data_IF_276809989188
#
_entry.id   IF_276809989188
#
_cell.length_a   1.000
_cell.length_b   1.000
_cell.length_c   1.000
_cell.angle_alpha   90.00
_cell.angle_beta   90.00
_cell.angle_gamma   90.00
#
_symmetry.space_group_name_H-M   'P 1'
#
loop_
_entity.id
_entity.type
_entity.pdbx_description
1 polymer ?
#
# COMPACT_ATOMS: atom_id res chain seq x y z
N UNK A 1 4.47 8.33 24.03
CA UNK A 1 3.40 7.54 22.97
C UNK A 1 4.79 5.90 22.62
N UNK A 2 5.54 6.27 22.19
CA UNK A 2 6.66 5.21 22.04
C UNK A 2 6.94 4.11 23.19
N UNK A 3 7.42 4.74 24.11
CA UNK A 3 7.65 4.03 25.14
C UNK A 3 6.35 3.19 25.77
N UNK A 4 5.16 3.76 25.10
CA UNK A 4 3.69 3.15 25.84
C UNK A 4 3.66 1.65 24.73
N UNK A 5 3.65 2.20 23.83
CA UNK A 5 3.95 1.15 22.63
C UNK A 5 4.50 0.42 22.23
N UNK A 6 6.04 0.34 23.04
CA UNK A 6 6.97 -0.77 23.65
C UNK A 6 6.68 -1.45 24.92
N UNK A 7 5.59 -0.89 25.65
CA UNK A 7 5.44 -1.46 26.96
C UNK A 7 4.16 -2.88 26.44
N UNK A 8 3.16 -2.37 26.38
CA UNK A 8 1.81 -3.04 25.82
C UNK A 8 1.51 -3.31 24.57
N UNK A 9 2.03 -2.75 23.06
CA UNK A 9 1.62 -2.44 22.09
C UNK A 9 1.94 -4.04 21.25
N UNK A 10 0.78 -4.07 20.44
CA UNK A 10 0.72 -5.79 19.82
C UNK A 10 2.56 -5.58 18.81
N UNK A 11 3.15 -4.56 18.87
CA UNK A 11 4.79 -4.46 17.92
C UNK A 11 5.99 -4.15 19.55
N UNK A 12 6.02 -4.38 20.12
CA UNK A 12 6.60 -4.62 21.34
C UNK A 12 8.03 -3.96 20.98
N UNK A 13 8.99 -4.82 20.04
CA UNK A 13 10.44 -4.80 20.13
C UNK A 13 10.25 -3.79 19.27
N UNK A 14 9.38 -3.68 18.00
CA UNK A 14 9.59 -2.04 16.54
C UNK A 14 9.81 -1.26 17.58
N UNK A 15 8.20 -0.83 18.36
CA UNK A 15 8.58 0.40 19.13
C UNK A 15 9.56 0.34 20.56
N UNK A 16 10.36 -0.35 20.83
CA UNK A 16 11.22 -0.77 21.67
C UNK A 16 12.41 -0.21 21.11
N UNK A 17 13.07 -0.35 20.27
CA UNK A 17 13.94 0.10 19.27
C UNK A 17 13.76 1.36 18.46
N UNK A 18 12.37 1.98 18.55
CA UNK A 18 12.54 3.27 17.61
C UNK A 18 11.88 4.20 18.96
N UNK A 19 11.63 3.74 20.45
CA UNK A 19 12.11 4.69 21.43
C UNK A 19 13.13 4.76 21.46
N UNK A 20 14.03 3.86 21.54
CA UNK A 20 15.95 4.07 21.46
C UNK A 20 16.48 5.04 20.92
N UNK A 21 15.85 4.95 19.49
CA UNK A 21 16.44 5.70 17.96
C UNK A 21 15.63 7.33 18.78
N UNK A 22 14.77 7.41 19.09
CA UNK A 22 13.88 9.01 19.53
C UNK A 22 14.66 9.25 20.68
N UNK A 23 15.51 8.24 21.54
CA UNK A 23 16.34 9.51 22.80
C UNK A 23 17.99 8.99 22.41
N UNK A 24 18.26 8.53 20.92
CA UNK A 24 19.19 8.79 20.16
C UNK A 24 18.99 10.50 19.72
N UNK A 25 18.20 10.54 19.18
CA UNK A 25 17.87 11.63 18.31
C UNK A 25 18.11 13.29 19.41
N UNK A 26 17.56 12.92 20.66
CA UNK A 26 17.53 13.42 21.52
C UNK A 26 19.59 13.82 21.74
N UNK A 27 20.11 13.08 22.11
CA UNK A 27 21.45 12.91 22.86
C UNK A 27 22.19 13.59 21.74
N UNK A 28 22.31 13.06 20.09
CA UNK A 28 22.74 13.80 18.87
C UNK A 28 22.62 15.03 18.79
N UNK A 29 21.59 15.20 19.05
CA UNK A 29 21.07 17.19 18.76
C UNK A 29 20.31 17.30 18.17
N UNK A 30 20.29 16.12 17.24
CA UNK A 30 19.34 15.90 15.68
C UNK A 30 17.83 17.27 16.27
N UNK A 31 17.09 17.28 17.25
CA UNK A 31 16.03 17.55 17.44
C UNK A 31 15.88 17.94 18.61
N UNK A 32 15.17 18.97 19.48
CA UNK A 32 15.32 19.29 20.65
C UNK A 32 14.24 18.66 21.39
N UNK A 33 13.88 18.52 22.31
CA UNK A 33 12.86 17.84 23.39
C UNK A 33 11.47 18.76 23.09
N UNK A 34 11.43 19.96 23.13
CA UNK A 34 10.41 20.51 22.75
C UNK A 34 9.94 20.04 21.07
N UNK A 35 10.52 20.18 19.96
CA UNK A 35 10.52 19.56 18.62
C UNK A 35 10.11 18.79 18.38
N UNK A 36 10.25 17.06 19.31
CA UNK A 36 10.46 16.20 19.20
C UNK A 36 8.99 15.94 19.16
N UNK A 37 8.16 16.20 18.11
CA UNK A 37 6.91 15.82 18.48
C UNK A 37 6.47 14.84 17.21
N UNK A 38 5.45 13.58 17.60
CA UNK A 38 5.12 12.47 17.05
C UNK A 38 4.00 12.08 16.55
N UNK A 39 3.41 11.66 15.24
CA UNK A 39 2.28 11.01 15.45
C UNK A 39 2.04 9.55 16.58
N UNK A 40 1.12 9.15 16.51
CA UNK A 40 0.57 8.49 17.80
C UNK A 40 1.11 7.33 17.28
N UNK A 41 1.79 6.85 16.10
CA UNK A 41 2.54 5.77 15.83
C UNK A 41 4.22 5.75 15.99
N UNK A 42 4.66 7.14 16.23
CA UNK A 42 6.04 7.68 16.95
C UNK A 42 6.41 8.31 15.60
N UNK A 43 6.05 8.55 13.81
CA UNK A 43 6.44 8.99 12.81
C UNK A 43 6.74 10.35 13.10
N UNK A 44 8.07 11.32 12.98
CA UNK A 44 8.08 12.31 13.04
C UNK A 44 8.14 13.19 11.74
N UNK A 45 8.32 14.77 12.03
CA UNK A 45 8.75 15.70 10.70
C UNK A 45 7.93 15.22 9.96
N UNK A 46 8.05 16.12 8.92
CA UNK A 46 7.50 16.43 7.92
C UNK A 46 7.22 14.99 6.39
N UNK A 47 7.85 14.21 6.56
CA UNK A 47 7.80 13.04 6.10
C UNK A 47 7.23 11.73 6.80
N UNK A 48 7.41 12.28 8.56
CA UNK A 48 6.75 11.34 9.32
C UNK A 48 7.60 10.26 9.04
N UNK A 49 8.68 10.17 9.02
CA UNK A 49 9.32 8.84 8.98
C UNK A 49 9.80 8.08 10.89
N UNK A 50 9.35 7.37 11.18
CA UNK A 50 10.40 6.50 12.23
C UNK A 50 11.11 6.75 12.50
N UNK A 51 11.89 7.58 14.15
CA UNK A 51 13.40 7.55 14.45
C UNK A 51 14.60 6.67 13.89
N UNK A 52 14.16 5.39 13.35
CA UNK A 52 15.24 5.12 12.55
C UNK A 52 15.25 4.67 11.44
N UNK A 53 14.44 5.61 10.99
CA UNK A 53 14.31 5.94 9.08
C UNK A 53 15.39 7.16 9.08
N UNK A 54 15.17 7.66 10.03
CA UNK A 54 16.17 9.39 10.06
C UNK A 54 17.37 8.85 9.66
N UNK A 55 17.96 7.97 10.43
CA UNK A 55 19.42 7.69 10.32
C UNK A 55 19.93 6.80 9.18
N UNK A 56 18.67 6.17 8.40
CA UNK A 56 19.39 5.09 7.18
C UNK A 56 18.81 5.70 6.18
N UNK A 57 18.10 6.90 5.78
CA UNK A 57 17.57 8.18 4.23
C UNK A 57 17.57 9.37 5.25
N UNK A 58 18.16 10.14 6.23
CA UNK A 58 18.12 11.68 6.41
C UNK A 58 19.12 11.83 5.22
N UNK A 59 18.91 12.84 4.95
CA UNK A 59 19.78 13.80 3.64
C UNK A 59 19.68 15.80 4.16
N UNK A 60 20.54 15.85 4.02
CA UNK A 60 21.41 17.64 4.10
C UNK A 60 21.02 17.76 2.71
N UNK A 61 20.27 18.16 1.99
CA UNK A 61 19.52 18.37 0.60
C UNK A 61 20.11 20.21 0.44
N UNK A 62 19.46 20.85 1.20
CA UNK A 62 19.72 22.30 1.04
C UNK A 62 21.68 22.71 1.76
N UNK A 63 22.04 21.86 2.16
CA UNK A 63 23.90 21.94 2.42
C UNK A 63 23.86 22.48 3.50
N UNK A 64 22.85 22.72 4.70
CA UNK A 64 23.19 23.80 5.61
C UNK A 64 23.88 23.02 6.62
N UNK A 65 24.37 21.57 6.87
CA UNK A 65 25.70 21.15 7.54
C UNK A 65 24.61 19.81 8.40
N UNK A 66 23.03 20.33 8.10
CA UNK A 66 22.22 19.40 9.04
C UNK A 66 21.18 18.74 8.30
N UNK A 67 20.60 18.01 8.67
CA UNK A 67 19.46 16.70 8.61
C UNK A 67 17.87 17.46 9.59
N UNK A 68 17.48 18.46 8.74
CA UNK A 68 15.97 18.84 9.19
C UNK A 68 14.73 18.54 8.86
N UNK A 69 14.32 17.59 8.98
CA UNK A 69 13.29 16.78 9.19
C UNK A 69 11.87 17.57 8.80
N UNK A 70 11.93 18.91 10.49
CA UNK A 70 11.04 19.04 10.62
C UNK A 70 10.60 20.69 10.08
N UNK A 71 12.04 21.03 9.30
CA UNK A 71 11.52 22.95 8.81
C UNK A 71 12.40 22.83 7.67
N UNK A 72 12.94 21.64 7.20
CA UNK A 72 13.71 22.02 6.08
C UNK A 72 12.52 20.79 4.80
N UNK A 73 12.16 22.19 4.06
CA UNK A 73 11.03 21.10 2.72
C UNK A 73 12.20 20.41 2.06
N UNK A 74 13.59 20.60 1.62
CA UNK A 74 14.76 20.04 1.12
C UNK A 74 14.81 19.25 1.33
N UNK A 75 15.62 19.12 2.63
CA UNK A 75 15.84 17.94 3.04
C UNK A 75 14.97 17.12 3.46
N UNK A 76 13.21 17.19 3.62
CA UNK A 76 12.19 16.18 4.25
C UNK A 76 12.07 15.56 2.72
N UNK A 77 11.79 16.00 1.83
CA UNK A 77 11.68 15.65 0.25
C UNK A 77 13.11 14.56 -0.35
N UNK A 78 14.29 15.60 0.39
CA UNK A 78 15.82 14.70 -0.14
C UNK A 78 15.68 13.35 0.47
N UNK A 79 15.25 13.70 1.93
CA UNK A 79 15.30 12.27 2.50
C UNK A 79 13.95 11.20 2.43
N UNK A 80 13.12 11.72 1.59
CA UNK A 80 12.04 10.73 1.30
C UNK A 80 12.47 9.86 -0.20
N UNK A 81 13.23 10.88 -0.93
CA UNK A 81 13.61 10.44 -2.21
C UNK A 81 14.16 9.20 -2.07
N UNK A 82 15.52 9.61 -1.40
CA UNK A 82 16.75 8.32 -0.98
C UNK A 82 16.21 7.11 0.04
N UNK A 83 15.21 7.35 0.72
CA UNK A 83 14.26 6.09 1.38
C UNK A 83 13.53 5.11 0.45
N UNK A 84 12.75 6.02 -0.80
CA UNK A 84 12.16 5.76 -2.22
C UNK A 84 13.57 4.41 -3.04
N UNK A 85 14.40 5.55 -3.10
CA UNK A 85 15.71 4.50 -4.10
C UNK A 85 16.18 3.71 -2.92
N UNK A 86 16.35 3.68 -1.80
CA UNK A 86 16.83 2.51 -0.76
C UNK A 86 16.21 1.11 -1.20
N UNK A 87 14.50 1.40 -1.53
CA UNK A 87 13.46 0.74 -1.50
C UNK A 87 13.31 -0.22 -2.78
N UNK A 88 14.46 0.87 -3.94
CA UNK A 88 14.68 -0.44 -5.05
C UNK A 88 13.42 0.82 -6.30
N UNK A 89 13.46 2.15 -5.63
CA UNK A 89 12.56 2.73 -6.71
C UNK A 89 13.47 2.62 -8.17
N UNK A 90 12.49 2.46 -9.42
CA UNK A 90 12.92 2.35 -10.66
C UNK A 90 12.74 3.97 -11.53
N UNK A 91 13.58 4.15 -11.46
CA UNK A 91 13.45 6.08 -12.49
C UNK A 91 12.88 5.27 -13.84
N UNK A 92 11.86 6.30 -14.70
CA UNK A 92 11.15 6.25 -15.63
C UNK A 92 10.40 5.10 -15.24
N UNK A 93 9.81 4.11 -14.67
CA UNK A 93 9.04 3.06 -14.72
C UNK A 93 7.99 4.08 -14.07
N UNK A 94 6.80 3.59 -13.77
CA UNK A 94 5.55 4.18 -13.63
C UNK A 94 4.96 3.28 -12.29
N UNK A 95 4.20 4.08 -11.24
CA UNK A 95 3.62 3.29 -10.34
C UNK A 95 2.70 1.93 -10.50
N UNK A 96 2.12 2.27 -11.45
CA UNK A 96 1.03 1.71 -11.87
C UNK A 96 0.39 2.03 -13.41
N UNK A 97 -0.66 1.18 -13.67
CA UNK A 97 -1.53 1.66 -15.43
C UNK A 97 -3.04 1.47 -14.95
N UNK A 98 -3.53 2.33 -14.69
CA UNK A 98 -4.95 2.03 -14.52
C UNK A 98 -5.57 1.17 -16.07
N UNK A 99 -6.82 0.51 -15.85
CA UNK A 99 -6.76 -0.27 -17.59
C UNK A 99 -8.38 -0.86 -16.64
N UNK A 100 -9.02 -1.47 -17.73
CA UNK A 100 -10.42 -1.75 -17.71
C UNK A 100 -9.89 -3.00 -18.02
N UNK A 101 -10.65 -4.26 -17.03
CA UNK A 101 -10.57 -5.47 -17.04
C UNK A 101 -11.32 -6.19 -18.15
N UNK A 102 -11.43 -6.93 -18.75
CA UNK A 102 -12.26 -7.98 -19.17
C UNK A 102 -13.08 -8.19 -18.50
N UNK A 103 -14.62 -8.37 -19.03
CA UNK A 103 -16.17 -8.86 -18.43
C UNK A 103 -15.76 -10.05 -17.33
N UNK A 104 -14.79 -11.14 -17.46
CA UNK A 104 -14.63 -12.30 -17.16
C UNK A 104 -13.73 -12.64 -16.42
N UNK A 105 -12.98 -11.65 -15.71
CA UNK A 105 -11.68 -11.21 -15.04
C UNK A 105 -11.84 -11.96 -13.75
N UNK A 106 -10.92 -12.98 -13.76
CA UNK A 106 -10.75 -13.62 -12.39
C UNK A 106 -9.85 -12.70 -10.94
N UNK A 107 -10.69 -11.96 -10.29
CA UNK A 107 -10.49 -11.02 -9.11
C UNK A 107 -9.65 -11.30 -8.45
N UNK A 108 -9.14 -13.44 -8.33
CA UNK A 108 -8.47 -14.04 -7.42
C UNK A 108 -6.80 -14.04 -8.13
N UNK A 109 -6.52 -13.53 -8.91
CA UNK A 109 -5.34 -13.23 -10.20
C UNK A 109 -4.55 -12.06 -8.84
N UNK A 110 -5.25 -10.97 -8.31
CA UNK A 110 -5.03 -9.58 -7.91
C UNK A 110 -4.03 -9.87 -6.68
N UNK A 111 -3.23 -10.54 -6.72
CA UNK A 111 -2.07 -10.91 -5.59
C UNK A 111 -0.69 -10.51 -6.07
N UNK A 112 0.22 -10.15 -5.38
CA UNK A 112 1.62 -9.57 -5.55
C UNK A 112 2.29 -10.72 -6.29
N UNK A 113 2.10 -11.70 -5.93
CA UNK A 113 2.66 -13.05 -6.52
C UNK A 113 2.16 -13.36 -7.70
N UNK A 114 0.95 -13.13 -8.09
CA UNK A 114 0.58 -13.29 -9.68
C UNK A 114 1.51 -12.07 -10.79
N UNK A 115 2.39 -12.02 -11.10
CA UNK A 115 3.16 -11.27 -11.75
C UNK A 115 3.17 -11.67 -13.25
N UNK A 116 3.00 -10.82 -14.07
CA UNK A 116 3.10 -11.62 -15.77
C UNK A 116 3.55 -9.54 -16.65
N UNK A 117 4.11 -9.65 -17.75
CA UNK A 117 4.31 -8.83 -18.42
C UNK A 117 3.49 -7.93 -18.83
N UNK A 118 3.20 -6.74 -18.98
CA UNK A 118 1.98 -5.82 -18.55
C UNK A 118 1.65 -6.24 -20.27
N UNK A 119 1.86 -6.61 -21.36
CA UNK A 119 1.68 -7.08 -23.04
C UNK A 119 0.86 -8.55 -22.68
N UNK A 120 1.20 -8.94 -22.22
CA UNK A 120 0.28 -10.41 -21.42
C UNK A 120 -0.89 -10.19 -20.82
N UNK A 121 -0.86 -8.71 -19.82
CA UNK A 121 -2.61 -8.81 -19.39
C UNK A 121 -3.29 -7.89 -20.43
N UNK A 122 -2.39 -7.00 -21.32
CA UNK A 122 -3.49 -6.40 -22.43
C UNK A 122 -3.97 -7.67 -23.73
N UNK A 123 -3.00 -8.77 -23.48
CA UNK A 123 -3.29 -10.00 -24.31
C UNK A 123 -4.77 -10.39 -24.03
N UNK A 124 -4.55 -10.55 -22.62
CA UNK A 124 -5.71 -11.47 -21.78
C UNK A 124 -7.39 -10.73 -21.67
N UNK A 125 -6.61 -9.66 -22.32
CA UNK A 125 -8.31 -8.53 -22.89
C UNK A 125 -8.26 -7.08 -21.49
N UNK A 126 -6.90 -6.65 -21.17
CA UNK A 126 -6.40 -5.60 -20.73
C UNK A 126 -6.51 -4.75 -20.81
N UNK A 127 -7.56 -3.31 -20.71
CA UNK A 127 -7.19 -1.80 -21.96
C UNK A 127 -6.94 -1.16 -21.01
N UNK A 128 -5.79 -0.39 -21.22
CA UNK A 128 -5.42 1.01 -20.69
C UNK A 128 -6.44 1.56 -20.76
N UNK A 129 -6.92 2.63 -19.80
CA UNK A 129 -7.86 3.58 -19.92
C UNK A 129 -7.63 5.25 -20.58
N UNK A 130 -8.46 6.09 -21.44
CA UNK A 130 -8.28 6.68 -22.26
C UNK A 130 -7.80 6.78 -23.42
N UNK A 131 -7.51 5.45 -23.70
CA UNK A 131 -6.81 5.05 -25.25
C UNK A 131 -5.23 5.07 -24.70
N UNK A 132 -4.46 4.80 -23.66
CA UNK A 132 -3.04 5.20 -23.67
C UNK A 132 -2.60 3.93 -24.35
N UNK A 133 -2.00 4.17 -25.23
CA UNK A 133 -0.95 3.36 -25.93
C UNK A 133 0.37 3.19 -25.24
N UNK A 134 0.60 1.76 -25.04
CA UNK A 134 2.10 1.50 -23.92
C UNK A 134 3.05 1.42 -24.93
N UNK A 135 4.14 1.60 -24.92
CA UNK A 135 5.59 1.34 -25.78
C UNK A 135 6.01 -0.03 -25.45
N UNK A 136 6.72 -0.22 -26.16
CA UNK A 136 7.02 -1.94 -26.22
C UNK A 136 8.51 -2.12 -24.73
N UNK A 137 8.44 -1.31 -24.61
CA UNK A 137 9.16 -1.09 -23.23
C UNK A 137 8.75 -1.09 -22.01
N UNK A 138 7.62 -0.70 -21.89
CA UNK A 138 6.46 -0.77 -20.77
C UNK A 138 5.63 -1.64 -20.89
N UNK A 139 5.40 -2.58 -21.69
CA UNK A 139 4.78 -3.84 -22.48
C UNK A 139 5.65 -4.97 -21.32
N UNK A 140 6.77 -5.20 -21.34
CA UNK A 140 7.66 -5.80 -21.27
C UNK A 140 8.01 -5.87 -19.40
N UNK A 141 7.51 -4.46 -19.21
CA UNK A 141 7.63 -4.29 -17.51
C UNK A 141 6.77 -5.37 -16.68
N UNK A 142 7.24 -5.74 -15.51
CA UNK A 142 6.65 -6.86 -14.59
C UNK A 142 5.35 -6.39 -13.74
N UNK A 143 4.33 -6.65 -14.13
CA UNK A 143 2.91 -6.57 -13.10
C UNK A 143 2.21 -7.02 -12.88
N UNK A 144 1.77 -6.98 -11.51
CA UNK A 144 0.05 -6.98 -11.01
C UNK A 144 -1.20 -6.59 -10.66
N UNK A 145 -2.88 -7.64 -11.04
CA UNK A 145 -3.43 -6.72 -11.01
C UNK A 145 -3.38 -6.28 -9.26
N UNK A 146 -4.27 -5.17 -9.15
CA UNK A 146 -4.89 -4.54 -7.96
C UNK A 146 -6.55 -4.37 -8.22
N UNK A 147 -7.67 -4.60 -7.76
CA UNK A 147 -8.60 -4.64 -7.91
C UNK A 147 -8.93 -3.80 -6.69
N UNK A 148 -9.04 -2.30 -5.94
CA UNK A 148 -9.36 -1.86 -4.71
C UNK A 148 -10.59 -2.56 -4.25
N UNK A 149 -11.11 -2.33 -5.10
CA UNK A 149 -12.78 -2.60 -4.71
C UNK A 149 -13.66 -3.88 -5.29
N UNK A 150 -13.08 -4.73 -5.46
CA UNK A 150 -13.26 -6.52 -6.36
C UNK A 150 -13.26 -5.95 -8.14
N UNK A 151 -14.22 -6.45 -8.17
CA UNK A 151 -14.83 -6.26 -9.39
C UNK A 151 -15.91 -4.78 -9.87
N UNK A 152 -15.88 -4.18 -8.59
CA UNK A 152 -16.89 -3.08 -8.82
C UNK A 152 -16.30 -1.92 -9.00
N UNK A 153 -15.43 -2.10 -9.21
CA UNK A 153 -14.40 0.22 -8.95
C UNK A 153 -13.18 -0.46 -10.28
N UNK A 154 -12.20 0.33 -9.71
CA UNK A 154 -10.97 0.68 -10.55
C UNK A 154 -10.09 -0.65 -10.51
N UNK A 155 -9.48 -0.95 -11.79
CA UNK A 155 -8.15 -1.84 -11.90
C UNK A 155 -6.71 -1.01 -12.48
N UNK A 156 -5.73 -1.37 -11.46
CA UNK A 156 -4.74 -1.08 -11.73
C UNK A 156 -3.64 -2.35 -12.17
N UNK A 157 -3.05 -2.36 -13.35
CA UNK A 157 -1.67 -2.71 -13.39
C UNK A 157 -0.26 -2.08 -12.52
N UNK A 158 -0.02 -2.73 -11.69
CA UNK A 158 0.93 -2.27 -10.36
C UNK A 158 2.09 -2.70 -10.90
N UNK A 159 3.33 -1.91 -10.48
CA UNK A 159 4.74 -2.24 -11.36
C UNK A 159 5.70 -2.45 -9.59
N UNK A 160 6.88 -2.50 -10.21
CA UNK A 160 7.67 -2.80 -9.03
C UNK A 160 7.54 -1.18 -7.97
N UNK A 161 7.63 -0.22 -8.65
CA UNK A 161 7.35 1.24 -7.51
C UNK A 161 6.03 1.21 -6.83
N UNK A 162 4.94 0.46 -7.62
CA UNK A 162 3.63 0.56 -6.59
C UNK A 162 4.12 -0.25 -4.80
N UNK A 163 4.67 -1.37 -5.18
CA UNK A 163 5.51 -1.96 -4.13
C UNK A 163 6.60 -1.21 -3.37
N UNK A 164 7.13 -0.16 -3.98
CA UNK A 164 8.11 0.35 -3.27
C UNK A 164 7.72 2.11 -2.50
N UNK A 165 6.50 2.50 -3.04
CA UNK A 165 5.72 3.17 -1.76
C UNK A 165 4.85 2.38 -1.04
N UNK A 166 4.49 1.39 -0.90
CA UNK A 166 3.89 0.48 0.07
C UNK A 166 4.95 -0.16 0.88
N UNK A 167 6.03 0.23 0.75
CA UNK A 167 7.29 -0.11 1.97
C UNK A 167 6.91 1.17 2.74
N UNK A 168 6.41 2.11 2.54
CA UNK A 168 6.10 3.26 3.33
C UNK A 168 4.62 3.31 3.96
N UNK A 169 4.10 3.34 3.24
CA UNK A 169 3.03 2.84 3.74
C UNK A 169 1.93 1.39 3.62
N UNK A 170 1.45 0.71 3.97
CA UNK A 170 1.40 -0.94 3.66
C UNK A 170 -0.01 -0.72 3.07
N UNK A 171 -0.45 0.22 2.89
CA UNK A 171 -2.17 0.52 3.07
C UNK A 171 -2.37 0.65 0.89
N UNK A 172 -2.93 -0.12 0.14
CA UNK A 172 -3.03 0.27 -1.05
C UNK A 172 -3.57 1.32 -1.41
N UNK A 173 -5.05 1.97 -0.80
CA UNK A 173 -5.20 3.11 -0.61
C UNK A 173 -4.33 4.23 -0.49
N UNK A 174 -2.97 4.03 0.04
CA UNK A 174 -3.02 4.89 0.50
C UNK A 174 -1.74 5.24 -0.44
N UNK A 175 -1.30 4.27 -1.11
CA UNK A 175 -0.34 3.62 -2.83
C UNK A 175 -0.91 4.39 -3.82
N UNK A 176 -2.32 4.56 -3.79
CA UNK A 176 -3.09 5.45 -4.49
C UNK A 176 -3.08 6.59 -4.98
N UNK A 177 -3.64 7.02 -3.43
CA UNK A 177 -3.42 8.38 -3.24
C UNK A 177 -2.12 9.07 -3.48
N UNK A 178 -1.11 8.55 -2.85
CA UNK A 178 -0.16 9.31 -3.23
C UNK A 178 0.79 9.20 -4.76
N UNK A 179 0.22 8.22 -5.21
CA UNK A 179 0.97 7.73 -6.58
C UNK A 179 0.09 8.28 -7.40
N UNK A 180 -1.33 8.84 -7.23
CA UNK A 180 -2.17 9.45 -7.95
C UNK A 180 -1.99 11.30 -8.13
N UNK A 181 -1.44 11.94 -6.95
CA UNK A 181 -1.17 13.13 -6.47
C UNK A 181 0.31 13.30 -7.11
N UNK A 182 1.52 12.52 -7.23
CA UNK A 182 2.49 12.41 -7.91
C UNK A 182 1.91 12.73 -9.47
N UNK A 183 1.37 12.11 -9.67
CA UNK A 183 0.64 12.05 -11.26
C UNK A 183 0.07 13.45 -12.00
N UNK A 184 -0.92 14.12 -10.99
CA UNK A 184 -1.34 15.14 -10.77
C UNK A 184 -0.76 16.27 -11.08
N UNK A 185 0.60 16.65 -10.48
CA UNK A 185 1.71 17.53 -10.41
C UNK A 185 1.95 17.56 -11.87
N UNK A 186 1.44 16.94 -12.82
CA UNK A 186 2.34 16.58 -14.06
C UNK A 186 0.96 16.90 -15.25
N UNK A 187 -0.29 16.48 -14.64
CA UNK A 187 -1.51 16.25 -15.50
C UNK A 187 -3.13 16.21 -14.58
N UNK A 188 -3.63 17.01 -14.85
CA UNK A 188 -4.87 17.43 -13.90
C UNK A 188 -5.95 16.13 -13.81
N UNK A 189 -5.49 14.96 -14.39
CA UNK A 189 -6.50 14.05 -14.79
C UNK A 189 -6.79 13.20 -14.13
N UNK A 190 -7.94 13.16 -13.09
CA UNK A 190 -8.13 11.98 -12.25
C UNK A 190 -8.57 10.49 -12.71
N UNK A 191 -8.76 9.32 -12.01
CA UNK A 191 -8.99 8.39 -12.52
C UNK A 191 -10.19 8.32 -13.42
N UNK A 192 -10.11 7.66 -14.16
CA UNK A 192 -10.86 7.72 -15.55
C UNK A 192 -12.07 6.57 -15.02
N UNK A 193 -11.92 5.79 -14.01
CA UNK A 193 -12.76 4.75 -13.79
C UNK A 193 -13.22 5.33 -12.11
N UNK A 194 -14.42 6.08 -11.75
CA UNK A 194 -14.67 6.53 -10.48
C UNK A 194 -15.02 5.66 -9.49
N UNK A 195 -15.11 6.07 -8.55
CA UNK A 195 -15.15 4.72 -7.45
C UNK A 195 -16.75 4.38 -7.15
N UNK A 196 -16.34 3.33 -6.70
CA UNK A 196 -17.73 2.76 -6.04
C UNK A 196 -18.67 3.37 -5.20
N UNK A 197 -20.00 3.27 -5.16
CA UNK A 197 -20.58 3.50 -3.93
C UNK A 197 -20.88 2.17 -2.88
N UNK A 198 -19.70 1.14 -3.18
CA UNK A 198 -19.67 0.38 -2.77
C UNK A 198 -19.26 0.57 -1.07
N UNK A 199 -20.30 -0.12 -0.20
CA UNK A 199 -20.08 0.13 1.33
C UNK A 199 -18.85 -1.30 2.06
N UNK A 200 -17.89 -1.24 2.58
CA UNK A 200 -16.83 -1.58 2.72
C UNK A 200 -17.44 -1.57 4.19
N UNK A 201 -17.24 -3.56 4.63
CA UNK A 201 -17.48 -3.77 5.79
C UNK A 201 -16.10 -2.97 7.44
N UNK A 202 -16.82 -2.86 8.33
CA UNK A 202 -15.74 -2.08 9.36
C UNK A 202 -14.54 -3.31 9.17
N UNK A 203 -13.89 -2.78 10.38
CA UNK A 203 -12.46 -3.41 10.21
C UNK A 203 -12.44 -4.87 10.86
N UNK A 204 -13.32 -4.87 12.40
CA UNK A 204 -13.45 -5.70 13.31
C UNK A 204 -13.95 -6.98 11.65
N UNK A 205 -15.16 -6.48 11.00
CA UNK A 205 -15.75 -7.50 10.37
C UNK A 205 -14.81 -8.17 9.17
N UNK A 206 -14.15 -7.54 8.46
CA UNK A 206 -12.91 -7.95 7.93
C UNK A 206 -11.85 -8.64 8.43
N UNK A 207 -11.58 -8.37 9.95
CA UNK A 207 -10.97 -9.14 10.82
C UNK A 207 -11.53 -10.78 10.85
N UNK A 208 -13.43 -10.61 11.28
CA UNK A 208 -13.86 -11.96 10.96
C UNK A 208 -13.69 -12.83 10.13
N UNK A 209 -13.89 -12.32 8.80
CA UNK A 209 -13.83 -12.54 7.27
C UNK A 209 -12.16 -13.51 7.50
N UNK A 210 -11.28 -12.59 7.83
CA UNK A 210 -9.72 -13.13 8.08
C UNK A 210 -9.66 -14.31 8.63
N UNK A 211 -9.76 -14.01 9.56
CA UNK A 211 -10.44 -15.32 10.88
C UNK A 211 -10.49 -16.65 10.27
N UNK A 212 -11.90 -16.03 9.88
CA UNK A 212 -12.54 -17.37 9.07
C UNK A 212 -12.04 -18.54 8.08
N UNK A 213 -11.17 -17.56 7.17
CA UNK A 213 -10.73 -17.78 6.17
C UNK A 213 -9.53 -18.97 6.21
N UNK A 214 -8.72 -18.45 7.14
CA UNK A 214 -7.63 -18.81 7.42
C UNK A 214 -7.86 -20.03 8.30
N UNK A 215 -9.47 -20.34 9.12
CA UNK A 215 -9.98 -21.92 9.79
C UNK A 215 -10.04 -22.71 8.51
N UNK A 216 -10.54 -22.09 7.50
CA UNK A 216 -10.74 -22.23 6.06
C UNK A 216 -9.81 -23.14 5.32
N UNK A 217 -8.28 -22.64 5.67
CA UNK A 217 -7.05 -22.80 5.18
C UNK A 217 -6.82 -21.59 3.93
N UNK A 218 -7.48 -21.30 3.36
CA UNK A 218 -7.87 -20.49 2.54
C UNK A 218 -6.80 -18.86 2.63
N UNK A 219 -6.69 -18.38 4.01
CA UNK A 219 -5.53 -17.24 4.25
C UNK A 219 -4.39 -17.66 4.98
N UNK A 220 -3.52 -17.02 4.64
CA UNK A 220 -2.14 -16.80 5.76
C UNK A 220 -1.89 -15.61 6.51
N UNK A 221 -2.31 -14.66 5.69
CA UNK A 221 -1.80 -13.23 5.92
C UNK A 221 -2.13 -12.78 7.40
N UNK A 222 -1.47 -11.57 7.58
CA UNK A 222 -1.99 -10.69 8.66
C UNK A 222 -3.51 -10.89 9.17
N UNK A 223 -3.86 -10.50 10.27
CA UNK A 223 -5.58 -10.51 10.94
C UNK A 223 -5.66 -9.00 11.32
N UNK A 224 -6.06 -8.45 10.29
CA UNK A 224 -5.16 -7.03 10.61
C UNK A 224 -6.68 -5.70 10.63
N UNK A 225 -7.65 -6.85 9.65
CA UNK A 225 -8.51 -6.15 9.36
C UNK A 225 -9.10 -5.26 8.20
N UNK A 226 -8.58 -5.62 7.28
CA UNK A 226 -7.76 -4.59 6.04
C UNK A 226 -7.95 -5.73 4.83
N UNK A 227 -9.40 -5.18 3.84
CA UNK A 227 -8.97 -5.83 3.09
C UNK A 227 -8.21 -5.43 1.78
N UNK A 228 -7.02 -5.93 2.12
CA UNK A 228 -5.52 -5.82 1.16
C UNK A 228 -5.95 -7.11 -0.18
N UNK A 229 -4.92 -6.87 -0.93
CA UNK A 229 -4.91 -7.72 -2.26
C UNK A 229 -5.44 -9.25 -1.64
N UNK A 230 -4.44 -10.02 -0.96
CA UNK A 230 -4.17 -11.04 -0.14
C UNK A 230 -5.75 -11.76 0.14
N UNK A 231 -6.91 -10.80 0.89
CA UNK A 231 -7.69 -10.84 1.82
C UNK A 231 -8.62 -10.73 0.66
N UNK A 232 -8.31 -10.02 -0.24
CA UNK A 232 -9.84 -10.11 -1.56
C UNK A 232 -9.59 -11.41 -2.39
N UNK A 233 -8.64 -11.69 -2.61
CA UNK A 233 -7.93 -13.42 -3.38
C UNK A 233 -8.66 -14.43 -2.53
N UNK A 234 -8.41 -14.45 -1.11
CA UNK A 234 -8.55 -15.10 -0.52
C UNK A 234 -10.69 -15.18 -0.47
N UNK A 235 -10.75 -13.71 -0.44
CA UNK A 235 -12.40 -14.11 -0.63
C UNK A 235 -12.99 -14.28 -1.69
N UNK A 236 -12.64 -14.22 -2.98
CA UNK A 236 -12.43 -14.68 -4.36
C UNK A 236 -12.65 -16.21 -4.25
N UNK A 237 -11.61 -16.94 -3.88
CA UNK A 237 -11.34 -18.24 -3.57
C UNK A 237 -12.52 -18.62 -2.91
N UNK A 238 -13.23 -17.95 -1.56
CA UNK A 238 -13.96 -19.31 -0.88
C UNK A 238 -15.35 -18.97 -1.62
N UNK A 239 -15.56 -17.83 -2.32
CA UNK A 239 -17.29 -17.42 -3.37
C UNK A 239 -16.50 -18.76 -4.34
N UNK A 240 -15.84 -18.78 -4.79
CA UNK A 240 -15.72 -19.87 -5.80
C UNK A 240 -15.90 -21.35 -5.71
N UNK A 241 -15.58 -21.70 -3.90
CA UNK A 241 -15.90 -23.11 -3.37
C UNK A 241 -17.07 -23.01 -3.15
N UNK A 242 -17.68 -21.84 -2.57
CA UNK A 242 -19.49 -21.68 -2.46
C UNK A 242 -20.01 -21.70 -3.25
N UNK A 243 -20.22 -21.49 -4.61
CA UNK A 243 -21.28 -21.10 -5.52
C UNK A 243 -21.29 -19.78 -5.41
N UNK A 244 -21.22 -18.75 -4.83
CA UNK A 244 -21.00 -17.46 -4.61
C UNK A 244 -21.21 -16.77 -5.80
N UNK A 245 -21.64 -15.75 -5.89
CA UNK A 245 -20.84 -14.71 -7.03
C UNK A 245 -19.54 -14.10 -6.96
N UNK A 246 -18.61 -14.45 -7.44
CA UNK A 246 -17.19 -13.95 -7.71
C UNK A 246 -16.90 -12.40 -7.54
N UNK A 247 -17.19 -12.08 -6.69
CA UNK A 247 -16.23 -10.47 -6.42
C UNK A 247 -15.44 -9.95 -6.10
N UNK A 248 -14.75 -10.58 -5.56
CA UNK A 248 -13.48 -10.54 -4.58
C UNK A 248 -13.94 -9.35 -3.07
N UNK A 249 -14.95 -8.89 -3.22
CA UNK A 249 -15.58 -7.85 -2.15
C UNK A 249 -16.00 -8.35 -0.83
N UNK A 250 -15.13 -7.48 0.73
CA UNK A 250 -16.23 -8.11 1.18
C UNK A 250 -18.02 -7.66 1.76
N UNK A 251 -18.02 -8.23 1.59
CA UNK A 251 -20.00 -8.20 1.61
C UNK A 251 -20.05 -8.71 2.96
N UNK A 252 -21.40 -8.27 3.60
CA UNK A 252 -21.82 -9.10 4.96
C UNK A 252 -22.48 -10.52 4.59
N UNK A 253 -22.89 -10.92 3.37
CA UNK A 253 -23.82 -11.92 2.71
C UNK A 253 -22.28 -13.13 2.73
N UNK A 254 -20.86 -12.45 2.31
CA UNK A 254 -19.49 -13.36 2.55
C UNK A 254 -19.55 -13.49 3.83
N UNK A 255 -19.54 -12.47 4.71
CA UNK A 255 -18.93 -13.20 6.32
C UNK A 255 -20.05 -13.88 6.64
N UNK A 256 -21.79 -14.26 6.59
CA UNK A 256 -22.48 -14.77 6.77
C UNK A 256 -21.91 -16.55 6.08
N UNK A 257 -21.47 -16.43 5.08
CA UNK A 257 -21.54 -17.72 4.14
C UNK A 257 -20.04 -17.84 4.98
N UNK A 258 -19.05 -17.79 5.51
CA UNK A 258 -17.93 -17.95 5.84
C UNK A 258 -18.31 -18.49 7.39
N UNK A 259 -18.63 -17.90 7.75
CA UNK A 259 -19.23 -17.95 9.66
C UNK A 259 -19.68 -19.53 10.05
N UNK A 260 -20.54 -19.91 8.72
CA UNK A 260 -21.60 -20.89 8.43
C UNK A 260 -20.86 -22.29 7.45
N UNK A 261 -19.47 -21.76 6.69
CA UNK A 261 -18.75 -23.34 6.51
C UNK A 261 -17.99 -23.54 7.52
N UNK A 262 -18.14 -24.84 7.30
CA UNK A 262 -17.14 -26.25 8.19
C UNK A 262 -15.81 -26.44 7.51
#
# INVERSE_FOLDING_TARGET
MLATQAYVGRRKDQYRTEFIMALKMLSDGVVTRRDLRASWGGAVGLTQFLPSEYYKHGVDLDGDGKVDLWHSVPDALGSAAKQLANKGWQSGLRWAYEVKPPANVDCTMGVPEVKKPIGDWLRAGFVPVRGQRLSAAEQQQSASLLQPEGIYGQAFLTTANYFVIKEYNFSDLYVLFVGHLADSMSSQAGFATPWSASQQLRSKDVEAMQKGLTRLGLYADKLDGKAGMQTRAALGTFQKRAGLRVDCWPSETVLQAINAAR
#
